data_IF_820621346829
#
_entry.id   IF_820621346829
#
_cell.length_a   1.000
_cell.length_b   1.000
_cell.length_c   1.000
_cell.angle_alpha   90.00
_cell.angle_beta   90.00
_cell.angle_gamma   90.00
#
_symmetry.space_group_name_H-M   'P 1'
#
loop_
_entity.id
_entity.type
_entity.pdbx_description
1 polymer ?
#
# COMPACT_ATOMS: atom_id res chain seq x y z
N UNK A 1 -8.55 -9.45 -2.04
CA UNK A 1 -9.77 -8.93 -0.86
C UNK A 1 -9.98 -9.44 -0.35
N UNK A 2 -9.94 -8.81 0.66
CA UNK A 2 -10.28 -9.12 2.41
C UNK A 2 -11.80 -9.85 2.33
N UNK A 3 -12.77 -10.27 2.43
CA UNK A 3 -14.09 -10.62 2.44
C UNK A 3 -14.72 -10.40 4.10
N UNK A 4 -13.99 -11.06 4.72
CA UNK A 4 -14.59 -11.05 6.73
C UNK A 4 -13.46 -10.48 7.28
N UNK A 5 -13.30 -10.52 9.13
CA UNK A 5 -12.87 -10.31 10.06
C UNK A 5 -13.26 -10.77 11.00
N UNK A 6 -12.81 -11.69 11.45
CA UNK A 6 -13.18 -12.47 12.81
C UNK A 6 -12.51 -12.52 13.83
N UNK A 7 -12.58 -12.10 15.34
CA UNK A 7 -11.69 -11.43 16.46
C UNK A 7 -12.10 -12.76 17.12
N UNK A 8 -11.27 -13.37 18.11
CA UNK A 8 -11.53 -14.41 18.38
C UNK A 8 -10.54 -14.08 19.59
N UNK A 9 -11.48 -13.56 20.92
CA UNK A 9 -11.11 -13.32 22.27
C UNK A 9 -10.70 -14.88 22.74
N UNK A 10 -9.23 -14.90 23.40
CA UNK A 10 -9.00 -16.04 24.44
C UNK A 10 -8.65 -15.23 26.17
N UNK A 11 -8.83 -16.29 26.87
CA UNK A 11 -8.39 -15.70 28.76
C UNK A 11 -9.09 -14.55 28.95
N UNK A 12 -10.17 -14.16 28.68
CA UNK A 12 -11.10 -13.16 28.99
C UNK A 12 -10.77 -12.67 30.97
N UNK A 13 -10.14 -11.93 31.07
CA UNK A 13 -10.09 -10.88 32.34
C UNK A 13 -11.35 -10.35 32.82
N UNK A 14 -11.73 -10.43 34.02
CA UNK A 14 -12.22 -9.15 34.56
C UNK A 14 -11.23 -7.95 35.31
N UNK A 15 -11.36 -6.77 35.18
CA UNK A 15 -10.66 -5.65 36.00
C UNK A 15 -11.83 -5.85 36.92
N UNK A 16 -11.15 -5.76 38.61
CA UNK A 16 -11.36 -5.75 39.63
C UNK A 16 -11.83 -3.86 39.96
N UNK A 17 -13.21 -3.64 40.15
CA UNK A 17 -13.94 -2.18 40.56
C UNK A 17 -15.03 -2.27 39.60
N UNK A 18 -15.61 -0.83 40.08
CA UNK A 18 -16.52 -0.04 38.97
C UNK A 18 -15.79 0.87 38.47
N UNK A 19 -16.13 1.14 37.15
CA UNK A 19 -15.68 2.10 36.16
C UNK A 19 -16.51 2.96 35.83
N UNK A 20 -15.85 4.36 35.84
CA UNK A 20 -17.31 4.99 34.53
C UNK A 20 -16.09 5.87 33.23
N UNK A 21 -16.15 5.09 32.23
CA UNK A 21 -14.78 5.46 31.07
C UNK A 21 -15.27 6.33 30.89
N UNK A 22 -14.61 7.52 30.13
CA UNK A 22 -15.62 8.91 29.63
C UNK A 22 -15.74 8.56 28.48
N UNK A 23 -16.79 9.39 27.91
CA UNK A 23 -17.19 8.85 26.90
C UNK A 23 -16.05 9.84 25.65
N UNK A 24 -15.78 9.29 24.41
CA UNK A 24 -15.20 9.88 23.13
C UNK A 24 -15.83 10.96 22.95
N UNK A 25 -15.05 11.93 23.07
CA UNK A 25 -15.60 13.72 22.42
C UNK A 25 -15.05 13.76 20.68
N UNK A 26 -15.98 14.61 20.40
CA UNK A 26 -15.95 15.40 19.16
C UNK A 26 -14.32 15.97 18.78
N UNK A 27 -13.74 15.44 17.14
CA UNK A 27 -12.71 15.86 17.17
C UNK A 27 -13.04 17.49 16.62
N UNK A 28 -12.43 18.03 16.96
CA UNK A 28 -12.19 19.36 16.48
C UNK A 28 -10.68 19.88 15.43
N UNK A 29 -11.17 20.77 14.92
CA UNK A 29 -9.71 21.41 14.05
C UNK A 29 -8.81 22.02 15.00
N UNK A 30 -7.69 22.54 15.12
CA UNK A 30 -6.75 22.68 15.86
C UNK A 30 -6.57 24.35 15.89
N UNK A 31 -7.40 24.83 15.41
CA UNK A 31 -7.75 26.42 14.93
C UNK A 31 -9.19 26.96 15.97
N UNK A 32 -9.51 25.82 16.44
CA UNK A 32 -11.09 26.10 16.75
C UNK A 32 -10.72 26.32 18.45
N UNK A 33 -10.92 27.35 18.66
CA UNK A 33 -10.99 27.01 20.49
C UNK A 33 -11.65 26.54 21.41
N UNK A 34 -11.26 25.72 22.79
CA UNK A 34 -11.92 24.82 23.61
C UNK A 34 -13.07 25.12 23.47
N UNK A 35 -14.85 24.67 23.33
CA UNK A 35 -15.74 24.53 24.12
C UNK A 35 -16.20 24.23 25.12
N UNK A 36 -15.56 23.85 25.52
CA UNK A 36 -15.56 23.19 26.85
C UNK A 36 -16.82 21.97 27.41
N UNK A 37 -17.44 21.86 26.00
CA UNK A 37 -18.40 21.18 26.26
C UNK A 37 -18.26 19.71 26.02
N UNK A 38 -18.87 18.84 27.37
CA UNK A 38 -18.22 17.60 27.33
C UNK A 38 -20.03 17.27 27.50
N UNK A 39 -20.05 15.94 26.63
CA UNK A 39 -20.60 15.35 25.79
C UNK A 39 -20.69 13.58 26.41
N UNK A 40 -21.71 13.41 26.71
CA UNK A 40 -22.07 12.17 27.48
C UNK A 40 -23.29 11.85 26.80
N UNK A 41 -23.34 10.39 26.11
CA UNK A 41 -24.98 9.68 25.56
C UNK A 41 -25.18 8.78 26.88
N UNK A 42 -26.79 9.93 27.24
CA UNK A 42 -26.75 8.66 28.87
C UNK A 42 -27.18 7.17 28.74
N UNK A 43 -28.09 7.02 27.07
CA UNK A 43 -28.63 6.36 26.92
C UNK A 43 -27.76 4.67 26.66
N UNK A 44 -26.48 5.30 26.06
CA UNK A 44 -25.39 4.46 25.59
C UNK A 44 -24.65 3.71 27.09
N UNK A 45 -24.72 5.33 28.40
CA UNK A 45 -23.92 4.63 29.88
C UNK A 45 -25.06 3.95 30.30
N UNK A 46 -26.99 3.31 30.08
CA UNK A 46 -27.54 2.99 30.91
C UNK A 46 -27.26 1.55 30.11
N UNK A 47 -26.75 1.25 28.88
CA UNK A 47 -27.07 -0.21 28.96
C UNK A 47 -26.62 -1.33 29.89
N UNK A 48 -27.35 -2.26 30.16
CA UNK A 48 -26.36 -3.38 30.68
C UNK A 48 -25.67 -4.54 29.48
N UNK A 49 -25.77 -4.32 28.39
CA UNK A 49 -25.31 -5.07 27.25
C UNK A 49 -23.58 -4.68 27.46
N UNK A 50 -23.01 -5.47 26.88
CA UNK A 50 -21.71 -5.09 26.59
C UNK A 50 -21.19 -4.04 25.25
N UNK A 51 -20.55 -2.97 25.88
CA UNK A 51 -19.82 -2.28 24.93
C UNK A 51 -18.41 -2.19 24.44
N UNK A 52 -17.93 -2.41 23.13
CA UNK A 52 -18.64 -1.56 21.85
C UNK A 52 -19.30 -3.01 21.85
N UNK A 53 -20.70 -3.22 20.58
CA UNK A 53 -21.67 -4.60 20.38
C UNK A 53 -21.14 -4.98 19.62
N UNK A 54 -20.04 -4.60 18.34
CA UNK A 54 -19.02 -5.30 17.83
C UNK A 54 -17.57 -4.92 17.99
N UNK A 55 -16.86 -5.89 18.06
CA UNK A 55 -15.60 -6.11 18.47
C UNK A 55 -14.54 -5.93 17.46
N UNK A 56 -14.96 -5.77 16.24
CA UNK A 56 -14.47 -5.25 15.10
C UNK A 56 -15.16 -4.28 14.54
N UNK A 57 -13.99 -3.34 13.64
CA UNK A 57 -14.51 -1.97 12.90
C UNK A 57 -14.47 -2.56 11.88
N UNK A 58 -14.64 -1.54 10.64
CA UNK A 58 -15.26 -2.02 9.44
C UNK A 58 -13.67 -2.38 8.91
N UNK A 59 -13.89 -3.45 7.72
CA UNK A 59 -12.64 -3.92 6.78
C UNK A 59 -12.59 -3.94 5.76
N UNK A 60 -11.70 -2.90 5.59
CA UNK A 60 -11.38 -2.52 4.10
C UNK A 60 -9.87 -2.78 3.07
N UNK A 61 -10.06 -3.03 2.02
CA UNK A 61 -8.93 -3.20 1.10
C UNK A 61 -8.39 -1.96 0.85
N UNK A 62 -7.46 -1.70 1.19
CA UNK A 62 -6.80 -0.66 0.45
C UNK A 62 -5.22 -1.60 -0.06
N UNK A 63 -4.63 -0.57 -1.30
CA UNK A 63 -3.68 -1.08 -2.22
C UNK A 63 -2.58 0.06 -2.37
N UNK A 64 -1.36 -0.38 -2.17
CA UNK A 64 0.34 0.05 -1.91
C UNK A 64 1.11 -0.64 -2.83
N UNK A 65 1.35 -0.19 -3.99
CA UNK A 65 2.58 -0.83 -5.08
C UNK A 65 2.14 -2.06 -5.53
N UNK A 66 0.96 -2.15 -5.77
CA UNK A 66 0.23 -3.74 -6.13
C UNK A 66 0.33 -4.70 -5.47
N UNK A 67 0.79 -4.34 -3.65
CA UNK A 67 0.52 -4.74 -2.64
C UNK A 67 -0.73 -4.87 -1.75
N UNK A 68 -2.09 -5.42 -1.80
CA UNK A 68 -3.23 -5.80 -0.93
C UNK A 68 -3.03 -5.70 0.25
N UNK A 69 -3.42 -4.74 0.76
CA UNK A 69 -3.49 -4.79 2.46
C UNK A 69 -5.04 -4.43 3.30
N UNK A 70 -5.49 -5.45 3.89
CA UNK A 70 -6.41 -5.35 4.43
C UNK A 70 -6.15 -3.97 5.80
N UNK A 71 -7.31 -2.84 6.17
CA UNK A 71 -7.39 -2.36 7.00
C UNK A 71 -8.47 -2.65 7.73
N UNK A 72 -8.48 -3.01 9.52
CA UNK A 72 -9.63 -2.83 10.23
C UNK A 72 -9.14 -1.88 11.77
N UNK A 73 -10.02 -1.98 12.36
CA UNK A 73 -9.64 -2.26 13.95
C UNK A 73 -10.05 -2.77 14.87
N UNK A 74 -9.61 -3.50 15.73
CA UNK A 74 -10.39 -4.15 16.70
C UNK A 74 -10.19 -4.24 18.34
N UNK A 75 -11.31 -4.04 19.14
CA UNK A 75 -11.23 -3.84 20.53
C UNK A 75 -10.73 -4.94 21.55
N UNK A 76 -10.23 -5.35 22.11
CA UNK A 76 -9.62 -6.28 23.05
C UNK A 76 -10.39 -6.33 24.21
N UNK A 77 -11.21 -5.13 24.28
CA UNK A 77 -11.80 -4.89 25.57
C UNK A 77 -13.40 -4.83 25.73
N UNK A 78 -14.22 -5.26 26.66
CA UNK A 78 -15.90 -5.22 27.01
C UNK A 78 -15.93 -4.50 27.98
N UNK A 79 -16.96 -3.64 27.88
CA UNK A 79 -17.40 -2.55 29.06
C UNK A 79 -18.85 -2.96 29.39
N UNK A 80 -19.62 -2.61 30.63
CA UNK A 80 -21.10 -3.02 30.97
C UNK A 80 -21.32 -1.98 31.40
N UNK A 81 -21.50 -0.75 30.48
CA UNK A 81 -21.59 0.63 30.83
C UNK A 81 -22.26 1.09 32.46
N UNK A 82 -24.16 0.30 32.70
CA UNK A 82 -24.38 0.30 33.69
C UNK A 82 -24.13 -0.43 35.14
N UNK A 83 -22.94 -0.87 34.73
CA UNK A 83 -22.54 -1.71 36.25
C UNK A 83 -20.97 -1.15 36.31
N UNK A 84 -20.50 -0.16 35.08
CA UNK A 84 -19.16 0.12 35.21
C UNK A 84 -18.28 -1.53 35.80
N UNK A 85 -18.06 -2.21 34.79
CA UNK A 85 -17.66 -3.89 34.28
C UNK A 85 -16.97 -3.53 33.36
N UNK A 86 -15.43 -3.79 33.65
CA UNK A 86 -14.95 -3.87 32.34
C UNK A 86 -13.76 -5.03 32.49
N UNK A 87 -13.96 -5.67 31.13
CA UNK A 87 -12.87 -7.11 31.01
C UNK A 87 -12.30 -6.86 29.49
N UNK A 88 -11.20 -8.01 29.65
CA UNK A 88 -10.20 -7.87 28.26
C UNK A 88 -9.90 -9.35 28.29
N UNK A 89 -9.36 -9.53 26.66
CA UNK A 89 -8.76 -10.79 26.25
C UNK A 89 -7.43 -10.72 26.27
N UNK A 90 -6.49 -11.12 26.94
CA UNK A 90 -5.12 -11.21 27.21
C UNK A 90 -4.82 -11.75 25.45
N UNK A 91 -5.03 -12.65 24.99
CA UNK A 91 -4.88 -13.65 23.37
C UNK A 91 -6.21 -13.28 23.13
N UNK A 92 -5.79 -12.69 21.94
CA UNK A 92 -6.26 -12.09 20.66
C UNK A 92 -6.31 -13.23 18.87
N UNK A 93 -6.75 -13.67 18.61
CA UNK A 93 -6.67 -14.34 17.00
C UNK A 93 -7.66 -13.62 16.47
N UNK A 94 -6.54 -13.04 15.27
CA UNK A 94 -7.52 -11.74 14.41
C UNK A 94 -7.58 -13.11 13.12
N UNK A 95 -8.54 -13.30 12.69
CA UNK A 95 -9.08 -14.48 11.33
C UNK A 95 -9.47 -13.19 10.35
N UNK A 96 -8.98 -13.38 8.82
CA UNK A 96 -9.42 -12.42 7.84
C UNK A 96 -9.10 -13.36 6.55
N UNK A 97 -10.78 -13.80 6.46
CA UNK A 97 -10.95 -14.15 5.11
C UNK A 97 -10.65 -13.67 3.89
N UNK A 98 -10.35 -14.27 3.03
CA UNK A 98 -9.79 -13.63 1.57
C UNK A 98 -10.56 -14.28 0.19
N UNK A 99 -11.13 -13.28 -0.65
CA UNK A 99 -11.18 -14.10 -2.00
C UNK A 99 -10.66 -13.03 -3.48
N UNK A 100 -10.69 -14.04 -4.75
CA UNK A 100 -10.08 -13.21 -5.54
C UNK A 100 -10.83 -12.70 -5.93
N UNK A 101 -10.13 -11.02 -6.42
CA UNK A 101 -10.98 -9.49 -6.72
C UNK A 101 -10.55 -9.06 -7.82
N UNK A 102 -11.05 -8.64 -8.73
CA UNK A 102 -10.96 -8.29 -10.11
C UNK A 102 -9.74 -6.31 -9.80
N UNK A 103 -10.19 -5.98 -8.33
CA UNK A 103 -8.79 -4.73 -8.23
C UNK A 103 -8.14 -4.93 -7.62
N UNK A 104 -8.07 -6.32 -6.94
CA UNK A 104 -6.73 -6.97 -6.72
C UNK A 104 -5.96 -7.66 -7.84
N UNK A 105 -6.78 -8.36 -8.86
CA UNK A 105 -5.53 -8.23 -9.67
C UNK A 105 -5.33 -7.29 -10.61
N UNK A 106 -5.84 -6.38 -10.65
CA UNK A 106 -5.07 -5.05 -11.73
C UNK A 106 -4.39 -4.49 -10.62
N UNK A 107 -4.51 -4.44 -9.56
CA UNK A 107 -2.91 -4.09 -8.53
C UNK A 107 -2.12 -4.52 -8.66
N UNK A 108 -1.94 -5.95 -8.90
CA UNK A 108 -1.20 -6.90 -9.32
C UNK A 108 -0.06 -6.22 -10.58
N UNK A 109 -0.69 -5.29 -11.86
CA UNK A 109 0.35 -5.33 -12.69
C UNK A 109 1.10 -3.71 -12.24
N UNK A 110 1.01 -2.96 -11.10
CA UNK A 110 1.58 -2.00 -10.41
C UNK A 110 2.62 -2.72 -9.29
N UNK A 111 2.56 -4.21 -9.52
CA UNK A 111 3.23 -4.70 -8.11
C UNK A 111 4.88 -4.26 -8.43
N UNK A 112 5.87 -3.90 -7.75
CA UNK A 112 7.39 -3.68 -7.50
C UNK A 112 8.29 -4.59 -6.59
N UNK A 113 9.18 -4.85 -7.04
CA UNK A 113 10.32 -5.31 -6.23
C UNK A 113 11.14 -4.96 -5.84
N UNK A 114 11.05 -3.48 -5.55
CA UNK A 114 11.83 -2.49 -5.46
C UNK A 114 11.93 -2.36 -3.75
N UNK A 115 13.76 -2.16 -2.87
CA UNK A 115 14.00 -3.08 -2.09
C UNK A 115 12.77 -1.76 -1.23
N UNK A 116 13.04 -0.67 -1.46
CA UNK A 116 12.81 0.81 -0.55
C UNK A 116 11.14 0.46 -0.39
N UNK A 117 10.56 0.46 -1.18
CA UNK A 117 9.12 0.01 -1.11
C UNK A 117 8.74 -1.28 -0.50
N UNK A 118 9.55 -2.19 -0.19
CA UNK A 118 9.54 -3.49 0.41
C UNK A 118 9.23 -3.41 1.81
N UNK A 119 10.78 -2.27 1.96
CA UNK A 119 11.00 -1.86 3.27
C UNK A 119 10.14 -1.42 3.83
N UNK A 120 9.14 -0.45 2.95
CA UNK A 120 7.87 0.42 3.58
C UNK A 120 6.86 -0.32 4.25
N UNK A 121 6.50 -1.19 2.94
CA UNK A 121 5.06 -1.96 3.53
C UNK A 121 5.63 -3.49 4.67
N UNK A 122 6.94 -4.00 4.30
CA UNK A 122 6.95 -4.46 5.89
C UNK A 122 6.67 -3.87 6.90
N UNK A 123 7.20 -2.65 7.25
CA UNK A 123 6.77 -1.73 8.11
C UNK A 123 5.44 -1.62 8.51
N UNK A 124 4.34 -1.60 7.20
CA UNK A 124 3.29 -1.30 7.57
C UNK A 124 2.32 -2.55 7.80
N UNK A 125 2.92 -3.30 8.05
CA UNK A 125 1.75 -4.67 7.99
C UNK A 125 2.15 -5.24 8.85
N UNK A 126 1.20 -6.41 9.83
CA UNK A 126 1.26 -7.06 11.35
C UNK A 126 2.19 -8.30 10.46
N UNK A 127 1.97 -8.75 9.33
CA UNK A 127 2.08 -9.92 8.80
C UNK A 127 3.55 -10.27 7.72
N UNK A 128 4.32 -9.46 7.91
CA UNK A 128 5.57 -8.83 6.29
C UNK A 128 5.60 -10.31 5.85
N UNK A 129 5.62 -11.45 6.82
CA UNK A 129 6.37 -12.84 6.14
C UNK A 129 4.96 -12.87 4.40
N UNK A 130 4.10 -12.68 4.78
CA UNK A 130 3.04 -13.08 3.54
C UNK A 130 3.06 -12.27 2.20
N UNK A 131 4.00 -10.75 2.67
CA UNK A 131 4.60 -10.55 1.05
C UNK A 131 4.99 -11.46 -0.01
N UNK A 132 5.71 -12.72 0.78
CA UNK A 132 6.51 -13.57 -0.05
C UNK A 132 5.84 -13.94 -1.14
N UNK A 133 4.38 -14.34 -0.76
CA UNK A 133 3.18 -15.18 -2.00
C UNK A 133 2.64 -14.21 -2.84
N UNK A 134 3.27 -13.11 -2.99
CA UNK A 134 3.17 -12.39 -3.96
C UNK A 134 3.97 -13.04 -5.03
N UNK A 135 3.50 -12.63 -6.18
CA UNK A 135 4.23 -12.68 -7.36
C UNK A 135 5.61 -12.30 -8.05
N UNK A 136 7.04 -12.18 -7.57
CA UNK A 136 8.26 -11.49 -7.49
C UNK A 136 8.33 -11.25 -9.25
N UNK A 137 8.21 -9.91 -9.54
CA UNK A 137 8.38 -9.23 -10.52
C UNK A 137 9.53 -9.47 -11.02
N UNK A 138 9.90 -10.09 -12.24
CA UNK A 138 11.22 -10.07 -12.70
C UNK A 138 11.61 -8.49 -13.08
N UNK A 139 12.42 -7.80 -12.50
CA UNK A 139 12.63 -6.57 -13.34
C UNK A 139 13.21 -6.76 -14.61
N UNK A 140 12.63 -6.27 -15.54
CA UNK A 140 13.84 -6.44 -17.03
C UNK A 140 14.51 -5.19 -17.00
N UNK A 141 15.61 -5.82 -16.03
CA UNK A 141 16.54 -4.50 -15.88
C UNK A 141 17.64 -4.16 -16.97
N UNK A 142 17.31 -4.69 -18.69
CA UNK A 142 17.37 -3.84 -19.61
C UNK A 142 16.40 -2.81 -20.06
N UNK A 143 15.42 -2.29 -19.23
CA UNK A 143 14.85 -1.20 -19.51
C UNK A 143 15.28 0.14 -19.40
N UNK A 144 15.29 1.05 -20.50
CA UNK A 144 15.86 2.41 -20.21
C UNK A 144 14.82 3.36 -20.02
N UNK A 145 14.81 4.51 -19.55
CA UNK A 145 14.27 5.25 -19.49
C UNK A 145 14.15 7.24 -20.44
N UNK A 146 15.48 6.85 -20.98
CA UNK A 146 15.67 7.88 -21.82
C UNK A 146 16.92 7.00 -22.96
N UNK A 147 16.06 7.39 -24.25
CA UNK A 147 17.08 6.49 -25.29
C UNK A 147 17.53 8.07 -26.52
N UNK A 148 18.88 8.13 -26.60
CA UNK A 148 19.72 8.87 -26.83
C UNK A 148 19.99 8.45 -28.75
N UNK A 149 19.87 9.39 -29.92
CA UNK A 149 20.04 8.13 -30.53
C UNK A 149 20.97 9.45 -31.65
N UNK A 150 22.02 8.86 -32.03
CA UNK A 150 23.46 9.97 -32.66
C UNK A 150 23.71 9.00 -33.79
N UNK A 151 24.79 10.17 -34.50
CA UNK A 151 25.26 9.04 -35.35
C UNK A 151 26.84 8.26 -34.48
N UNK A 152 27.38 7.14 -35.20
CA UNK A 152 27.97 5.55 -34.59
C UNK A 152 29.36 6.57 -34.04
N UNK A 153 29.78 7.59 -34.46
CA UNK A 153 31.09 8.59 -34.36
C UNK A 153 31.47 9.29 -33.05
N UNK A 154 29.59 9.41 -32.60
CA UNK A 154 29.43 9.89 -31.11
C UNK A 154 29.08 9.44 -29.84
N UNK A 155 29.09 7.92 -30.22
CA UNK A 155 28.68 7.06 -29.27
C UNK A 155 29.35 7.09 -28.18
N UNK A 156 30.40 7.10 -28.17
CA UNK A 156 31.81 7.60 -27.14
C UNK A 156 31.58 8.34 -26.53
N UNK A 157 30.99 9.76 -27.04
CA UNK A 157 31.20 11.23 -25.86
C UNK A 157 30.20 10.97 -25.66
N UNK A 158 28.53 10.50 -25.85
CA UNK A 158 27.57 10.19 -24.43
C UNK A 158 27.63 9.23 -23.68
N UNK A 159 28.94 8.55 -23.28
CA UNK A 159 28.96 7.56 -22.22
C UNK A 159 29.07 8.34 -20.92
N UNK A 160 29.92 9.62 -20.81
CA UNK A 160 29.72 10.61 -19.75
C UNK A 160 28.55 11.18 -19.38
N UNK A 161 27.45 11.35 -20.45
CA UNK A 161 26.25 11.90 -20.02
C UNK A 161 25.20 10.39 -19.94
N UNK A 162 25.44 9.36 -19.79
CA UNK A 162 24.95 7.89 -19.97
C UNK A 162 25.22 7.99 -18.24
N UNK A 163 26.68 8.26 -17.90
CA UNK A 163 26.83 8.10 -16.33
C UNK A 163 26.47 9.40 -15.34
N UNK A 164 26.29 10.28 -15.75
CA UNK A 164 25.60 11.49 -15.32
C UNK A 164 24.13 11.37 -14.87
N UNK A 165 23.42 10.36 -16.37
CA UNK A 165 22.24 10.13 -15.38
C UNK A 165 22.24 9.02 -14.85
N UNK A 166 22.44 7.98 -15.00
CA UNK A 166 22.91 6.56 -13.75
C UNK A 166 22.87 7.76 -12.58
N UNK A 167 23.73 7.92 -11.95
CA UNK A 167 23.98 8.63 -11.00
C UNK A 167 22.77 9.51 -10.61
N UNK A 168 22.03 10.16 -11.22
CA UNK A 168 20.48 10.87 -11.01
C UNK A 168 19.54 10.05 -10.96
N UNK A 169 19.87 8.37 -11.28
CA UNK A 169 19.17 7.36 -10.90
C UNK A 169 18.10 7.04 -12.36
N UNK A 170 18.54 7.67 -13.49
CA UNK A 170 17.93 7.63 -14.67
C UNK A 170 18.59 6.62 -15.63
N UNK A 171 18.22 5.78 -16.43
CA UNK A 171 18.64 4.83 -17.11
C UNK A 171 18.80 5.50 -18.45
N UNK A 172 19.37 5.53 -19.41
CA UNK A 172 19.79 6.08 -20.66
C UNK A 172 20.56 4.86 -21.42
N UNK A 173 19.96 4.91 -22.60
CA UNK A 173 20.81 3.99 -23.70
C UNK A 173 20.78 4.59 -25.09
N UNK A 174 22.00 4.72 -25.78
CA UNK A 174 21.93 5.12 -27.16
C UNK A 174 22.30 4.04 -27.82
N UNK A 175 21.13 4.29 -29.28
CA UNK A 175 21.08 3.96 -30.24
C UNK A 175 21.83 4.49 -31.38
N UNK A 176 23.10 3.60 -32.17
CA UNK A 176 23.16 4.44 -33.31
C UNK A 176 22.26 4.87 -35.00
N UNK A 177 21.94 5.69 -35.08
CA UNK A 177 21.41 5.49 -36.64
C UNK A 177 20.99 4.87 -37.20
N UNK A 178 22.49 4.31 -37.50
CA UNK A 178 22.94 2.81 -38.37
C UNK A 178 21.99 1.93 -37.93
N UNK A 179 22.45 1.59 -36.89
CA UNK A 179 21.98 0.40 -35.89
C UNK A 179 20.24 0.31 -36.09
N UNK A 180 19.50 1.32 -36.09
CA UNK A 180 18.22 1.85 -36.16
C UNK A 180 17.57 1.77 -37.92
N UNK A 181 18.71 1.90 -38.75
CA UNK A 181 18.41 1.81 -40.21
C UNK A 181 17.95 0.88 -40.54
N UNK A 182 19.33 -0.23 -40.11
CA UNK A 182 19.24 -1.99 -40.62
C UNK A 182 18.10 -2.71 -39.60
N UNK A 183 17.59 -2.18 -38.71
CA UNK A 183 16.98 -3.12 -37.65
C UNK A 183 15.26 -2.97 -38.28
N UNK A 184 14.62 -1.66 -38.56
CA UNK A 184 13.47 -1.45 -38.52
C UNK A 184 12.84 -1.30 -39.85
N UNK A 185 11.89 -1.31 -39.73
CA UNK A 185 10.79 -1.97 -41.30
C UNK A 185 10.24 -0.73 -41.85
N UNK A 186 10.83 0.27 -41.23
CA UNK A 186 9.88 1.91 -42.06
C UNK A 186 10.60 1.76 -42.98
N UNK A 187 9.70 3.08 -44.18
CA UNK A 187 9.71 3.22 -45.62
C UNK A 187 11.24 4.04 -46.12
N UNK A 188 11.27 5.25 -44.83
CA UNK A 188 11.77 5.97 -45.32
C UNK A 188 12.57 6.01 -43.32
N UNK A 189 13.52 6.99 -43.67
CA UNK A 189 14.52 7.07 -42.37
C UNK A 189 13.84 8.03 -41.49
N UNK A 190 13.01 8.82 -41.29
CA UNK A 190 11.88 9.64 -40.21
C UNK A 190 10.95 8.44 -39.72
N UNK A 191 10.19 7.47 -40.71
CA UNK A 191 8.89 6.83 -40.02
C UNK A 191 10.28 5.74 -39.28
N UNK A 192 11.34 5.24 -39.68
CA UNK A 192 12.24 4.33 -38.91
C UNK A 192 12.88 4.94 -37.76
N UNK A 193 13.17 5.89 -37.25
CA UNK A 193 13.03 6.68 -35.97
C UNK A 193 12.14 6.87 -35.62
N UNK A 194 11.11 7.24 -35.79
CA UNK A 194 9.72 7.00 -35.01
C UNK A 194 8.99 5.61 -34.60
N UNK A 195 8.90 4.96 -35.54
CA UNK A 195 9.00 2.92 -35.23
C UNK A 195 9.81 2.81 -34.21
N UNK A 196 11.29 2.99 -34.31
CA UNK A 196 12.11 2.31 -33.38
C UNK A 196 11.75 3.09 -32.03
N UNK A 197 11.46 4.13 -31.97
CA UNK A 197 11.12 5.35 -30.89
C UNK A 197 10.14 4.84 -29.62
N UNK A 198 8.98 4.39 -30.78
CA UNK A 198 7.77 3.36 -29.94
C UNK A 198 8.12 1.93 -29.27
N UNK A 199 8.38 1.62 -29.87
CA UNK A 199 9.00 -0.12 -29.50
C UNK A 199 9.86 -0.16 -28.83
N UNK A 200 10.33 0.85 -28.38
CA UNK A 200 11.76 1.02 -27.55
C UNK A 200 11.28 1.94 -25.80
N UNK A 201 10.54 2.60 -26.10
CA UNK A 201 10.43 3.68 -24.44
C UNK A 201 8.89 3.51 -24.44
N UNK A 202 8.21 3.00 -25.58
CA UNK A 202 6.27 3.34 -24.88
C UNK A 202 6.30 1.63 -24.28
N UNK A 203 6.93 0.62 -24.69
CA UNK A 203 6.69 -0.45 -23.77
C UNK A 203 6.92 -0.60 -22.48
N UNK A 204 7.42 0.38 -22.14
CA UNK A 204 8.12 0.40 -20.90
C UNK A 204 7.54 1.25 -19.66
N UNK A 205 6.80 1.99 -20.01
CA UNK A 205 5.41 2.88 -19.79
C UNK A 205 3.81 2.04 -19.61
#
# INVERSE_FOLDING_TARGET
>A
MAESIEVIGEDEVNISGTFSLYPQQYVRPMSEESSGEFVKNELTYSMTTAYPSSQTGELITQYMNGYSIALSSFTPLKYLPASGKVSYFKKITIRIQTRRDSKANDALTRLTSNFEVLKRIKKLVQNPDLINLYPKRVLNNNGYQLLIISPAQFEGEFQDLIYLYRIRGLKAKVFTTDSIYASSTGQDSPEKLEISYYRNIKTII
#
